data_IF_686759392532
#
_entry.id   IF_686759392532
#
_cell.length_a   1.000
_cell.length_b   1.000
_cell.length_c   1.000
_cell.angle_alpha   90.00
_cell.angle_beta   90.00
_cell.angle_gamma   90.00
#
_symmetry.space_group_name_H-M   'P 1'
#
loop_
_entity.id
_entity.type
_entity.pdbx_description
1 polymer ?
#
# COMPACT_ATOMS: atom_id res chain seq x y z
N UNK A 1 33.92 28.82 58.16
CA UNK A 1 34.84 28.29 57.08
C UNK A 1 34.36 28.62 56.10
N UNK A 2 35.23 29.81 54.94
CA UNK A 2 34.37 29.97 53.90
C UNK A 2 34.82 29.15 52.87
N UNK A 3 34.13 28.79 52.10
CA UNK A 3 33.90 27.63 50.66
C UNK A 3 34.90 28.52 49.39
N UNK A 4 36.13 27.60 49.30
CA UNK A 4 36.85 28.58 48.35
C UNK A 4 36.71 28.71 46.93
N UNK A 5 36.59 29.82 46.79
CA UNK A 5 36.18 29.71 45.29
C UNK A 5 36.00 28.97 43.81
N UNK A 6 35.44 29.30 42.72
CA UNK A 6 34.91 28.85 41.34
C UNK A 6 36.10 28.82 40.92
N UNK A 7 36.56 27.72 41.06
CA UNK A 7 37.99 27.55 40.01
C UNK A 7 37.34 26.14 38.52
N UNK A 8 37.53 26.73 38.02
CA UNK A 8 37.12 25.89 36.38
C UNK A 8 38.00 24.66 36.58
N UNK A 9 37.10 23.79 35.94
CA UNK A 9 37.50 22.29 35.65
C UNK A 9 38.81 22.36 34.73
N UNK A 10 39.52 21.63 35.49
CA UNK A 10 40.90 21.19 34.55
C UNK A 10 40.70 20.98 32.99
N UNK A 11 40.79 21.41 32.15
CA UNK A 11 40.68 20.98 30.32
C UNK A 11 41.56 19.98 30.65
N UNK A 12 41.15 18.79 30.31
CA UNK A 12 41.68 17.24 30.21
C UNK A 12 41.34 16.97 28.73
N UNK A 13 42.95 17.24 28.06
CA UNK A 13 43.37 16.93 26.78
C UNK A 13 43.47 15.67 26.47
N UNK A 14 42.64 15.19 25.83
CA UNK A 14 43.20 14.41 25.89
C UNK A 14 44.32 13.51 25.06
N UNK A 15 45.05 12.02 25.37
CA UNK A 15 46.09 11.49 25.09
C UNK A 15 45.89 11.82 23.30
N UNK A 16 46.47 11.94 21.96
CA UNK A 16 46.66 11.82 20.70
C UNK A 16 45.76 10.19 20.33
N UNK A 17 44.96 10.35 19.99
CA UNK A 17 44.76 9.45 19.59
C UNK A 17 45.80 8.34 18.52
N UNK A 18 46.27 7.00 18.57
CA UNK A 18 46.84 6.91 17.32
C UNK A 18 45.92 6.93 16.04
N UNK A 19 46.59 6.98 14.83
CA UNK A 19 46.07 6.98 13.51
C UNK A 19 45.29 5.54 13.40
N UNK A 20 43.91 5.36 13.41
CA UNK A 20 43.67 3.71 13.44
C UNK A 20 44.16 3.11 12.31
N UNK A 21 44.89 1.54 12.49
CA UNK A 21 45.33 1.24 11.63
C UNK A 21 44.47 0.57 10.59
N UNK A 22 43.01 0.96 10.99
CA UNK A 22 41.71 0.43 10.06
C UNK A 22 42.22 0.65 8.43
N UNK A 23 41.88 0.65 7.54
CA UNK A 23 41.53 1.35 6.24
C UNK A 23 40.52 2.35 6.35
N UNK A 24 40.76 3.32 6.94
CA UNK A 24 39.50 4.58 6.58
C UNK A 24 38.67 4.97 5.93
N UNK A 25 39.34 4.35 4.46
CA UNK A 25 38.24 4.78 3.82
C UNK A 25 37.96 3.24 2.81
N UNK A 26 37.43 2.09 3.56
CA UNK A 26 36.56 0.77 2.45
C UNK A 26 35.77 1.38 1.75
N UNK A 27 35.94 1.95 0.73
CA UNK A 27 34.60 2.21 -0.50
C UNK A 27 33.96 1.04 -0.54
N UNK A 28 32.40 1.09 -0.18
CA UNK A 28 31.76 -0.14 -0.02
C UNK A 28 32.08 -1.01 -1.32
N UNK A 29 32.40 -2.32 -1.73
CA UNK A 29 32.11 -2.84 -3.15
C UNK A 29 30.93 -3.04 -3.67
N UNK A 30 30.61 -2.93 -5.18
CA UNK A 30 29.35 -3.39 -5.74
C UNK A 30 28.66 -4.75 -4.79
N UNK A 31 29.09 -5.52 -4.89
CA UNK A 31 28.29 -6.66 -4.11
C UNK A 31 28.32 -6.67 -2.30
N UNK A 32 29.07 -5.70 -1.91
CA UNK A 32 28.99 -5.61 -0.56
C UNK A 32 27.59 -4.60 -0.43
N UNK A 33 27.84 -3.68 -0.93
CA UNK A 33 26.49 -3.05 -1.30
C UNK A 33 25.15 -3.73 -1.82
N UNK A 34 25.03 -4.61 -2.97
CA UNK A 34 24.02 -5.96 -2.74
C UNK A 34 23.56 -6.31 -1.76
N UNK A 35 24.45 -7.28 -1.20
CA UNK A 35 24.52 -7.80 0.29
C UNK A 35 23.52 -6.82 1.08
N UNK A 36 24.14 -6.04 1.11
CA UNK A 36 23.63 -4.99 2.30
C UNK A 36 21.77 -4.09 1.81
N UNK A 37 21.58 -4.02 0.57
CA UNK A 37 20.03 -3.78 -0.04
C UNK A 37 19.64 -5.11 0.20
N UNK A 38 20.33 -6.46 0.15
CA UNK A 38 19.59 -7.51 -0.01
C UNK A 38 18.92 -7.91 1.67
N UNK A 39 19.69 -7.82 2.41
CA UNK A 39 19.91 -8.00 3.79
C UNK A 39 18.46 -6.97 4.34
N UNK A 40 18.59 -5.70 3.72
CA UNK A 40 17.80 -5.02 4.40
C UNK A 40 16.19 -4.84 3.83
N UNK A 41 16.38 -5.60 2.19
CA UNK A 41 14.68 -5.72 1.79
C UNK A 41 14.33 -7.13 2.33
N UNK A 42 15.66 -8.35 2.95
CA UNK A 42 14.71 -9.60 3.33
C UNK A 42 14.32 -9.26 5.14
N UNK A 43 14.95 -8.13 5.92
CA UNK A 43 14.59 -7.51 7.07
C UNK A 43 12.86 -7.27 6.85
N UNK A 44 13.19 -5.86 6.21
CA UNK A 44 11.80 -5.17 5.44
C UNK A 44 10.84 -6.54 5.66
N UNK A 45 11.02 -7.38 4.84
CA UNK A 45 9.91 -7.79 4.46
C UNK A 45 9.58 -9.08 5.09
N UNK A 46 10.76 -9.47 6.06
CA UNK A 46 10.32 -10.58 7.78
C UNK A 46 9.44 -9.42 8.47
N UNK A 47 9.83 -8.80 8.42
CA UNK A 47 8.99 -7.04 9.08
C UNK A 47 7.56 -7.25 9.04
N UNK A 48 7.41 -6.97 7.39
CA UNK A 48 5.62 -7.04 6.84
C UNK A 48 5.44 -8.36 7.24
N UNK A 49 6.17 -9.27 6.54
CA UNK A 49 5.20 -11.20 6.75
C UNK A 49 4.37 -10.80 8.44
N UNK A 50 5.68 -10.52 9.43
CA UNK A 50 5.04 -10.79 11.10
C UNK A 50 3.90 -9.95 11.03
N UNK A 51 3.70 -8.44 10.73
CA UNK A 51 3.06 -8.13 10.96
C UNK A 51 1.54 -7.97 10.45
N UNK A 52 1.48 -8.85 8.98
CA UNK A 52 0.55 -8.46 8.05
C UNK A 52 0.01 -9.72 7.72
N UNK A 53 0.79 -11.06 7.55
CA UNK A 53 0.48 -12.19 7.18
C UNK A 53 0.51 -13.12 8.55
N UNK A 54 1.31 -12.89 8.79
CA UNK A 54 1.51 -14.30 10.20
C UNK A 54 0.28 -14.78 11.25
N UNK A 55 0.08 -16.07 11.60
CA UNK A 55 -1.05 -16.46 12.35
C UNK A 55 -0.12 -16.04 13.91
N UNK A 56 -1.11 -15.33 14.57
CA UNK A 56 -0.58 -14.84 16.26
C UNK A 56 -1.33 -15.89 17.06
N UNK A 57 -2.60 -16.36 16.26
CA UNK A 57 -3.72 -17.53 16.98
C UNK A 57 -4.92 -16.58 17.53
N UNK A 58 -5.60 -17.22 18.16
CA UNK A 58 -7.21 -16.52 18.38
C UNK A 58 -7.09 -15.09 19.24
N UNK A 59 -6.13 -14.58 20.38
CA UNK A 59 -6.02 -13.71 20.71
C UNK A 59 -5.74 -12.16 20.09
N UNK A 60 -6.15 -11.58 20.37
CA UNK A 60 -5.62 -10.14 20.20
C UNK A 60 -4.28 -9.48 20.19
N UNK A 61 -3.40 -9.31 19.35
CA UNK A 61 -2.16 -8.93 19.05
C UNK A 61 -2.11 -7.34 18.96
N UNK A 62 -0.95 -7.19 19.14
CA UNK A 62 -0.09 -5.37 18.84
C UNK A 62 -0.53 -5.17 17.67
N UNK A 63 -0.55 -6.29 16.51
CA UNK A 63 -0.26 -5.70 14.52
C UNK A 63 -1.70 -5.48 14.88
N UNK A 64 -3.04 -6.00 15.24
CA UNK A 64 -4.38 -5.85 14.91
C UNK A 64 -4.84 -4.14 14.30
N UNK A 65 -4.71 -3.52 15.29
CA UNK A 65 -4.92 -2.24 14.46
C UNK A 65 -4.53 -1.72 13.42
N UNK A 66 -2.96 -2.36 12.87
CA UNK A 66 -2.61 -1.55 11.65
C UNK A 66 -3.33 -2.84 10.73
N UNK A 67 -3.46 -4.08 10.94
CA UNK A 67 -3.98 -5.01 9.85
C UNK A 67 -5.32 -4.30 9.43
N UNK A 68 -6.39 -3.98 10.88
CA UNK A 68 -7.65 -3.53 10.64
C UNK A 68 -7.33 -2.03 9.60
N UNK A 69 -6.63 -1.00 9.81
CA UNK A 69 -6.26 0.11 9.03
C UNK A 69 -5.95 -0.46 7.32
N UNK A 70 -4.97 -1.18 7.38
CA UNK A 70 -4.52 -1.92 5.53
C UNK A 70 -5.91 -2.66 5.29
N UNK A 71 -6.60 -3.83 6.20
CA UNK A 71 -8.11 -3.75 5.54
C UNK A 71 -8.88 -2.54 4.93
N UNK A 72 -8.86 -1.64 5.89
CA UNK A 72 -9.75 -0.67 5.47
C UNK A 72 -9.39 -0.08 3.85
N UNK A 73 -8.15 -0.05 4.15
CA UNK A 73 -7.29 0.83 3.18
C UNK A 73 -7.40 0.23 1.90
N UNK A 74 -7.36 -1.21 1.95
CA UNK A 74 -7.59 -1.97 0.68
C UNK A 74 -8.87 -2.29 0.29
N UNK A 75 -9.99 -2.26 1.19
CA UNK A 75 -11.46 -2.72 0.31
C UNK A 75 -11.59 -1.11 0.20
N UNK A 76 -10.88 0.20 0.50
CA UNK A 76 -11.15 1.08 -0.20
C UNK A 76 -10.82 1.57 -1.82
N UNK A 77 -9.86 0.69 -2.29
CA UNK A 77 -9.44 0.63 -3.61
C UNK A 77 -10.31 -0.08 -4.68
N UNK A 78 -10.99 -0.67 -3.88
CA UNK A 78 -11.85 -2.21 -4.85
C UNK A 78 -13.38 -2.04 -4.32
N UNK A 79 -13.85 -1.03 -3.46
CA UNK A 79 -15.02 -0.54 -3.08
C UNK A 79 -15.28 0.92 -3.94
N UNK A 80 -16.38 0.97 -4.51
CA UNK A 80 -16.79 2.83 -4.61
C UNK A 80 -16.84 3.20 -3.23
N UNK A 81 -16.39 4.61 -3.48
CA UNK A 81 -16.60 5.58 -2.43
C UNK A 81 -17.81 5.93 -2.62
N UNK A 82 -18.76 6.65 -1.49
CA UNK A 82 -19.75 6.86 -1.05
C UNK A 82 -20.14 7.84 -2.36
N UNK A 83 -19.31 8.64 -2.77
CA UNK A 83 -19.36 9.32 -3.73
C UNK A 83 -19.98 9.13 -5.23
N UNK A 84 -19.03 7.76 -5.52
CA UNK A 84 -19.15 7.25 -6.70
C UNK A 84 -20.35 6.47 -6.45
N UNK A 85 -20.48 5.58 -6.12
CA UNK A 85 -21.95 4.89 -5.69
C UNK A 85 -23.17 5.50 -6.01
N UNK A 86 -23.03 7.47 -5.65
CA UNK A 86 -24.10 7.91 -6.16
C UNK A 86 -23.88 8.35 -7.60
N UNK A 87 -23.12 8.11 -8.56
CA UNK A 87 -23.04 8.27 -9.48
C UNK A 87 -23.32 6.91 -9.92
N UNK A 88 -23.40 5.77 -9.86
CA UNK A 88 -23.64 4.59 -10.38
C UNK A 88 -24.97 4.30 -9.92
N UNK A 89 -25.50 4.86 -8.44
CA UNK A 89 -27.33 4.49 -8.72
C UNK A 89 -27.48 5.47 -9.34
N UNK A 90 -27.22 6.74 -10.18
CA UNK A 90 -28.18 7.55 -10.51
C UNK A 90 -28.27 6.72 -12.09
N UNK A 91 -26.96 6.27 -12.67
CA UNK A 91 -26.71 6.18 -14.09
C UNK A 91 -27.72 4.51 -14.30
N UNK A 92 -27.59 4.13 -13.01
CA UNK A 92 -28.56 2.74 -12.88
C UNK A 92 -29.95 2.78 -12.84
N UNK A 93 -30.34 3.33 -12.08
CA UNK A 93 -32.13 3.63 -11.92
C UNK A 93 -32.59 5.04 -12.72
N UNK A 94 -31.56 5.98 -13.06
CA UNK A 94 -32.55 7.04 -13.38
C UNK A 94 -33.25 7.90 -12.50
N UNK A 95 -33.18 7.69 -11.27
CA UNK A 95 -33.54 8.22 -10.17
C UNK A 95 -32.80 8.71 -8.77
N UNK A 96 -33.04 9.94 -8.86
CA UNK A 96 -31.95 10.79 -7.83
C UNK A 96 -32.52 10.11 -6.36
N UNK A 97 -31.84 8.85 -5.68
CA UNK A 97 -32.36 8.86 -4.39
C UNK A 97 -31.32 9.55 -3.33
N UNK A 98 -31.82 11.03 -3.29
CA UNK A 98 -30.76 11.38 -2.12
C UNK A 98 -31.67 10.51 -0.68
N UNK A 99 -31.01 10.02 -0.20
CA UNK A 99 -31.50 9.18 1.32
C UNK A 99 -29.25 8.65 1.56
N UNK A 100 -28.88 8.43 2.36
CA UNK A 100 -28.93 9.15 3.39
C UNK A 100 -27.54 8.88 4.09
N UNK A 101 -27.46 10.12 4.96
CA UNK A 101 -25.87 10.34 6.25
C UNK A 101 -26.55 10.47 7.12
N UNK A 102 -25.62 9.96 8.42
CA UNK A 102 -25.50 8.65 8.99
C UNK A 102 -25.78 8.90 10.51
N UNK A 103 -26.48 7.97 10.95
CA UNK A 103 -27.54 7.66 12.30
C UNK A 103 -28.41 6.50 12.28
N UNK A 104 -28.30 5.97 13.50
CA UNK A 104 -29.50 5.27 13.56
C UNK A 104 -29.32 3.29 13.18
N UNK A 105 -29.10 1.89 13.77
CA UNK A 105 -29.40 0.73 13.96
C UNK A 105 -30.82 0.75 14.34
N UNK A 106 -31.73 -0.87 14.26
CA UNK A 106 -31.64 -1.17 13.48
C UNK A 106 -33.24 -1.65 13.13
N UNK A 107 -33.68 -1.34 12.07
CA UNK A 107 -35.45 -2.33 11.68
C UNK A 107 -35.53 -2.61 10.50
N UNK A 108 -35.23 -3.84 11.05
CA UNK A 108 -36.50 -5.11 10.17
C UNK A 108 -36.33 -5.18 8.52
N UNK A 109 -36.43 -6.08 7.99
CA UNK A 109 -36.45 -6.19 6.10
C UNK A 109 -37.57 -6.28 5.58
N UNK A 110 -36.76 -5.34 4.59
CA UNK A 110 -38.19 -5.29 3.51
C UNK A 110 -37.35 -5.40 2.57
N UNK A 111 -38.14 -5.58 1.05
CA UNK A 111 -38.03 -6.77 0.44
C UNK A 111 -36.89 -6.61 -0.98
N UNK A 112 -36.08 -7.66 -1.30
CA UNK A 112 -34.80 -8.21 -2.28
C UNK A 112 -36.10 -7.49 -3.89
N UNK A 113 -35.63 -6.68 -4.69
CA UNK A 113 -35.84 -5.66 -5.49
C UNK A 113 -34.99 -6.18 -6.65
N UNK A 114 -35.79 -6.85 -7.74
CA UNK A 114 -34.22 -7.80 -8.78
C UNK A 114 -33.83 -6.78 -9.13
N UNK A 115 -32.47 -6.71 -8.85
CA UNK A 115 -31.11 -6.41 -9.61
C UNK A 115 -31.13 -6.82 -11.03
N UNK A 116 -31.81 -6.46 -12.26
CA UNK A 116 -31.62 -7.28 -13.18
C UNK A 116 -29.97 -7.31 -14.38
N UNK A 117 -29.00 -7.07 -13.07
CA UNK A 117 -27.78 -7.29 -13.59
C UNK A 117 -27.41 -8.51 -13.50
N UNK A 118 -27.57 -9.38 -14.56
CA UNK A 118 -27.06 -10.84 -14.21
C UNK A 118 -25.45 -10.83 -14.00
N UNK A 119 -25.28 -11.32 -12.93
CA UNK A 119 -23.71 -11.42 -12.71
C UNK A 119 -22.68 -11.86 -13.77
N UNK A 120 -22.09 -11.37 -14.22
CA UNK A 120 -21.18 -11.80 -16.07
C UNK A 120 -20.70 -13.14 -15.28
N UNK A 121 -20.65 -14.46 -15.43
CA UNK A 121 -20.57 -15.51 -15.25
C UNK A 121 -18.88 -15.76 -15.76
N UNK A 122 -18.83 -15.26 -16.73
CA UNK A 122 -17.92 -15.29 -18.13
C UNK A 122 -16.57 -15.10 -17.03
N UNK A 123 -15.34 -16.03 -17.54
CA UNK A 123 -14.24 -15.98 -17.41
C UNK A 123 -13.37 -14.76 -17.91
N UNK A 124 -12.64 -13.65 -17.36
CA UNK A 124 -12.05 -12.69 -18.64
C UNK A 124 -11.57 -13.44 -19.76
N UNK A 125 -11.11 -14.36 -19.66
CA UNK A 125 -10.38 -14.74 -21.39
C UNK A 125 -11.61 -15.07 -21.62
N UNK A 126 -12.95 -15.36 -21.85
CA UNK A 126 -14.09 -15.93 -22.67
C UNK A 126 -14.43 -14.73 -22.67
N UNK A 127 -14.59 -13.54 -22.36
CA UNK A 127 -15.01 -11.85 -22.66
C UNK A 127 -13.94 -11.50 -23.87
N UNK A 128 -12.79 -11.74 -23.57
CA UNK A 128 -11.96 -11.38 -24.49
C UNK A 128 -11.75 -12.26 -25.86
N UNK A 129 -11.91 -13.42 -25.88
CA UNK A 129 -12.10 -14.29 -26.66
C UNK A 129 -13.64 -13.84 -28.11
N UNK A 130 -14.91 -13.68 -27.11
CA UNK A 130 -15.92 -13.23 -28.08
C UNK A 130 -15.68 -11.64 -28.25
N UNK A 131 -15.19 -10.97 -27.74
CA UNK A 131 -15.23 -9.82 -28.18
C UNK A 131 -13.23 -9.43 -28.80
N UNK A 132 -12.70 -9.86 -29.44
CA UNK A 132 -11.48 -9.62 -30.14
C UNK A 132 -11.03 -7.85 -30.18
N UNK A 133 -10.30 -7.35 -29.46
CA UNK A 133 -9.58 -5.81 -29.38
C UNK A 133 -9.05 -5.74 -30.72
N UNK A 134 -9.33 -5.35 -31.49
CA UNK A 134 -8.66 -4.96 -33.05
C UNK A 134 -8.06 -3.48 -32.76
N UNK A 135 -6.87 -3.84 -32.32
CA UNK A 135 -5.07 -3.41 -32.34
C UNK A 135 -5.18 -2.74 -33.80
N UNK A 136 -5.59 -1.45 -33.86
CA UNK A 136 -5.53 -0.71 -35.20
C UNK A 136 -4.24 -0.97 -35.94
N UNK A 137 -4.49 -1.87 -36.92
CA UNK A 137 -3.04 -1.90 -37.95
C UNK A 137 -2.91 -0.98 -39.10
N UNK A 138 -2.50 0.33 -38.81
CA UNK A 138 -1.90 1.21 -39.44
C UNK A 138 -1.86 0.70 -40.74
N UNK A 139 -2.68 1.66 -41.50
CA UNK A 139 -2.55 1.56 -42.93
C UNK A 139 -1.34 1.81 -44.23
N UNK A 140 -0.43 1.16 -43.85
CA UNK A 140 0.31 1.72 -45.37
C UNK A 140 -0.59 1.05 -46.72
N UNK A 141 -0.75 2.48 -47.38
CA UNK A 141 -1.25 2.18 -48.73
C UNK A 141 -0.48 2.50 -49.39
N UNK A 142 -0.55 1.68 -50.35
CA UNK A 142 -0.07 1.76 -52.02
C UNK A 142 0.93 2.81 -52.32
N UNK A 143 1.85 2.05 -52.78
CA UNK A 143 2.69 1.82 -54.21
C UNK A 143 1.37 1.96 -55.58
N UNK A 144 1.51 3.01 -55.96
CA UNK A 144 1.13 2.93 -57.28
C UNK A 144 1.13 4.30 -58.10
N UNK A 145 2.34 4.66 -58.41
CA UNK A 145 2.61 5.67 -58.84
C UNK A 145 4.19 5.40 -59.58
N UNK A 146 5.15 4.61 -60.68
CA UNK A 146 5.72 5.17 -61.77
C UNK A 146 5.64 3.93 -62.69
#
# INVERSE_FOLDING_TARGET
>A
MPFRGNAAPPRIVPPPVPPSQLPQHFAPTPLSRAGQIAAFALSAGIAVYGVLFYDYGEQEHCFMPVRRWVDQHTASFFTLTPSERRYVSFSSTGVPMASASPADPPAAPTPELPHGVKPDTHTPFEYFKEHPVAFGKGKGEAERMV
#
